data_IF_578632514099
#
_entry.id   IF_578632514099
#
_cell.length_a   1.000
_cell.length_b   1.000
_cell.length_c   1.000
_cell.angle_alpha   90.00
_cell.angle_beta   90.00
_cell.angle_gamma   90.00
#
_symmetry.space_group_name_H-M   'P 1'
#
loop_
_entity.id
_entity.type
_entity.pdbx_description
1 polymer ?
#
# COMPACT_ATOMS: atom_id res chain seq x y z
N UNK A 1 -1.11 -14.31 16.15
CA UNK A 1 -1.02 -13.78 14.60
C UNK A 1 -0.92 -15.00 13.10
N UNK A 2 -2.48 -14.58 13.19
CA UNK A 2 -2.96 -15.38 12.23
C UNK A 2 -2.35 -15.00 10.62
N UNK A 3 -1.83 -15.67 9.90
CA UNK A 3 -1.54 -15.28 8.61
C UNK A 3 -2.56 -15.83 7.40
N UNK A 4 -2.87 -15.76 6.51
CA UNK A 4 -3.71 -15.55 5.27
C UNK A 4 -2.81 -15.61 3.77
N UNK A 5 -2.67 -16.07 2.88
CA UNK A 5 -2.30 -16.01 1.72
C UNK A 5 -3.44 -15.87 0.89
N UNK A 6 -3.47 -14.86 0.10
CA UNK A 6 -4.22 -15.63 -1.01
C UNK A 6 -3.51 -15.52 -2.73
N UNK A 7 -3.94 -15.75 -3.46
CA UNK A 7 -3.66 -15.46 -4.98
C UNK A 7 -4.55 -15.16 -5.56
N UNK A 8 -4.28 -13.74 -5.83
CA UNK A 8 -4.85 -12.41 -6.40
C UNK A 8 -5.00 -12.45 -7.93
N UNK A 9 -5.89 -11.93 -7.94
CA UNK A 9 -6.61 -11.72 -9.81
C UNK A 9 -5.77 -13.25 -10.52
N UNK A 10 -5.80 -12.69 -12.09
CA UNK A 10 -5.28 -13.75 -13.03
C UNK A 10 -3.76 -13.69 -13.20
N UNK A 11 -3.09 -13.54 -13.18
CA UNK A 11 -1.86 -13.66 -12.56
C UNK A 11 -1.05 -13.81 -11.48
N UNK A 12 -2.39 -14.64 -10.40
CA UNK A 12 -2.20 -15.02 -9.29
C UNK A 12 -1.58 -14.50 -8.34
N UNK A 13 -1.02 -13.57 -8.20
CA UNK A 13 -0.28 -12.88 -7.40
C UNK A 13 -0.28 -12.92 -5.79
N UNK A 14 0.61 -13.69 -5.07
CA UNK A 14 0.54 -13.50 -3.52
C UNK A 14 0.76 -12.21 -2.93
N UNK A 15 -0.71 -12.28 -2.37
CA UNK A 15 -1.29 -11.39 -1.24
C UNK A 15 -1.41 -12.21 0.42
N UNK A 16 -0.29 -11.27 1.34
CA UNK A 16 0.14 -12.12 2.67
C UNK A 16 -1.00 -10.96 3.40
N UNK A 17 -1.42 -11.46 4.23
CA UNK A 17 -2.29 -10.48 4.92
C UNK A 17 -1.88 -11.20 6.67
N UNK A 18 -1.44 -10.28 7.66
CA UNK A 18 -1.13 -10.53 8.77
C UNK A 18 -2.05 -9.83 10.00
N UNK A 19 -3.26 -10.92 10.51
CA UNK A 19 -3.99 -10.37 11.19
C UNK A 19 -3.42 -10.39 12.80
N UNK A 20 -3.64 -9.48 14.32
CA UNK A 20 -2.96 -8.80 14.84
C UNK A 20 -1.67 -8.71 14.81
N UNK A 21 -1.12 -8.26 14.10
CA UNK A 21 0.21 -7.99 13.66
C UNK A 21 1.07 -7.28 14.52
N UNK A 22 0.84 -5.99 15.21
CA UNK A 22 1.61 -5.25 16.35
C UNK A 22 1.09 -6.01 17.51
N UNK A 23 2.13 -6.37 18.80
CA UNK A 23 1.30 -6.57 19.83
C UNK A 23 1.05 -5.86 20.94
N UNK A 24 1.07 -4.54 20.57
CA UNK A 24 0.51 -3.21 21.19
C UNK A 24 0.52 -1.80 20.54
N UNK A 25 -0.89 -2.23 19.15
CA UNK A 25 -1.12 -1.25 17.73
C UNK A 25 -1.64 0.09 18.73
N UNK A 26 -2.54 0.04 20.10
CA UNK A 26 -2.40 1.06 20.68
C UNK A 26 -1.61 2.00 21.01
N UNK A 27 -0.62 1.69 21.68
CA UNK A 27 0.83 2.55 21.95
C UNK A 27 1.40 2.36 20.75
N UNK A 28 1.40 1.84 19.53
CA UNK A 28 1.75 2.67 18.18
C UNK A 28 1.34 4.14 17.94
N UNK A 29 -0.35 3.78 17.88
CA UNK A 29 -0.51 4.83 17.86
C UNK A 29 -0.82 5.57 18.75
N UNK A 30 -0.72 6.17 19.77
CA UNK A 30 -0.10 7.01 20.88
C UNK A 30 1.47 7.63 20.44
N UNK A 31 2.01 6.97 19.72
CA UNK A 31 3.15 7.29 19.80
C UNK A 31 3.23 8.33 17.89
N UNK A 32 2.48 7.91 16.90
CA UNK A 32 2.30 8.46 16.19
C UNK A 32 1.17 9.83 16.24
N UNK A 33 0.43 10.15 17.37
CA UNK A 33 -0.24 11.06 17.87
C UNK A 33 0.55 12.14 18.40
N UNK A 34 1.95 11.31 19.15
CA UNK A 34 2.87 12.34 19.14
C UNK A 34 3.79 12.96 18.68
N UNK A 35 3.64 12.37 17.53
CA UNK A 35 4.82 12.49 16.40
C UNK A 35 4.96 13.71 15.13
N UNK A 36 5.37 14.32 14.84
CA UNK A 36 5.63 15.20 14.16
C UNK A 36 5.13 14.85 12.74
N UNK A 37 4.53 15.23 11.55
CA UNK A 37 4.36 14.93 10.40
C UNK A 37 4.99 15.88 9.06
N UNK A 38 4.68 15.56 8.27
CA UNK A 38 5.51 16.75 6.86
C UNK A 38 4.83 15.66 6.11
N UNK A 39 4.67 16.71 5.30
CA UNK A 39 4.16 16.51 3.60
C UNK A 39 5.07 15.37 3.12
N UNK A 40 4.41 14.58 2.83
CA UNK A 40 4.86 13.33 1.77
C UNK A 40 5.78 13.75 0.31
N UNK A 41 6.81 13.06 0.41
CA UNK A 41 7.47 13.18 -1.13
C UNK A 41 7.16 12.56 -1.84
N UNK A 42 7.24 12.73 -3.05
CA UNK A 42 7.27 11.85 -4.16
C UNK A 42 5.44 11.48 -4.75
N UNK A 43 4.51 10.63 -4.76
CA UNK A 43 3.37 10.48 -5.36
C UNK A 43 2.50 10.16 -3.60
N UNK A 44 3.12 10.15 -2.74
CA UNK A 44 2.00 9.56 -1.78
C UNK A 44 0.64 10.90 -1.28
N UNK A 45 -0.55 10.99 -1.47
CA UNK A 45 -1.20 11.84 -1.54
C UNK A 45 -1.77 12.42 -0.12
N UNK A 46 -0.62 12.91 0.73
CA UNK A 46 -0.86 13.27 2.28
C UNK A 46 0.52 13.26 2.99
N UNK A 47 0.46 13.04 4.71
CA UNK A 47 1.47 13.34 5.24
C UNK A 47 2.46 12.00 5.63
N UNK A 48 3.33 12.04 6.05
CA UNK A 48 4.76 11.19 6.78
C UNK A 48 5.14 11.55 8.14
N UNK A 49 5.60 10.59 9.08
CA UNK A 49 6.21 10.78 10.39
C UNK A 49 6.92 10.04 10.68
N UNK A 50 8.08 9.51 11.49
CA UNK A 50 8.93 8.77 12.01
C UNK A 50 8.09 7.67 12.50
N UNK A 51 8.44 6.44 12.42
CA UNK A 51 8.28 5.51 12.96
C UNK A 51 9.20 4.93 13.87
N UNK A 52 8.79 4.40 15.03
CA UNK A 52 9.79 4.35 16.32
C UNK A 52 10.36 3.37 16.13
N UNK A 53 12.16 3.23 16.17
CA UNK A 53 12.56 1.48 16.04
C UNK A 53 12.36 0.84 16.93
N UNK A 54 11.92 0.68 18.04
CA UNK A 54 11.12 -0.41 18.71
C UNK A 54 10.33 -1.57 17.71
N UNK A 55 9.65 -0.37 17.22
CA UNK A 55 8.38 -1.12 16.14
C UNK A 55 9.07 -1.76 15.11
N UNK A 56 10.13 -1.47 14.29
CA UNK A 56 10.90 -2.16 13.77
C UNK A 56 11.86 -3.22 13.97
N UNK A 57 12.47 -3.25 15.18
CA UNK A 57 13.14 -3.82 15.68
C UNK A 57 12.02 -5.08 15.27
N UNK A 58 11.40 -5.26 16.49
CA UNK A 58 9.87 -6.11 16.63
C UNK A 58 9.64 -7.23 15.44
N UNK A 59 8.89 -6.17 14.64
CA UNK A 59 8.37 -6.90 13.47
C UNK A 59 8.88 -7.06 12.48
N UNK A 60 10.52 -7.02 12.10
CA UNK A 60 11.30 -7.32 11.16
C UNK A 60 11.26 -8.44 11.37
N UNK A 61 11.55 -9.34 11.83
CA UNK A 61 12.23 -10.71 12.19
C UNK A 61 10.03 -11.20 11.68
N UNK A 62 9.17 -11.15 11.90
CA UNK A 62 7.70 -11.52 11.91
C UNK A 62 7.73 -11.15 10.11
N UNK A 63 8.27 -10.21 9.70
CA UNK A 63 8.09 -9.68 8.37
C UNK A 63 8.35 -10.77 7.71
N UNK A 64 10.15 -10.75 7.94
CA UNK A 64 11.28 -11.49 7.14
C UNK A 64 10.96 -12.60 6.93
N UNK A 65 10.39 -13.32 8.03
CA UNK A 65 9.64 -14.90 7.66
C UNK A 65 8.79 -15.11 6.80
N UNK A 66 7.40 -13.76 7.30
CA UNK A 66 6.68 -14.15 5.82
C UNK A 66 7.05 -13.86 4.46
N UNK A 67 7.56 -13.22 4.07
CA UNK A 67 8.51 -12.20 3.34
C UNK A 67 8.65 -13.58 2.48
N UNK A 68 9.73 -14.35 3.04
CA UNK A 68 10.51 -15.56 2.69
C UNK A 68 9.18 -16.96 2.47
N UNK A 69 8.48 -17.09 3.27
CA UNK A 69 7.68 -18.40 3.16
C UNK A 69 6.57 -18.10 2.46
N UNK A 70 6.23 -16.63 1.92
CA UNK A 70 4.93 -16.47 0.65
C UNK A 70 5.55 -16.07 -0.74
N UNK A 71 6.70 -15.72 -0.83
CA UNK A 71 7.59 -14.49 -2.18
C UNK A 71 8.36 -15.23 -2.12
N UNK A 72 8.96 -16.38 -1.88
CA UNK A 72 10.50 -17.08 -1.75
C UNK A 72 11.72 -16.17 -1.74
N UNK A 73 12.61 -16.92 -2.05
CA UNK A 73 13.93 -15.99 -1.25
C UNK A 73 14.98 -16.74 -0.22
N UNK A 74 15.87 -16.98 -0.44
CA UNK A 74 16.65 -17.67 1.10
C UNK A 74 17.65 -16.29 1.71
N UNK A 75 17.74 -15.24 1.20
CA UNK A 75 18.58 -14.23 1.68
C UNK A 75 17.68 -13.48 2.48
N UNK A 76 18.37 -12.26 2.71
CA UNK A 76 18.05 -11.25 4.14
C UNK A 76 16.92 -10.61 3.48
N UNK A 77 16.22 -9.96 4.33
CA UNK A 77 15.26 -9.22 4.01
C UNK A 77 15.45 -7.49 4.34
N UNK A 78 16.19 -6.60 3.62
CA UNK A 78 16.59 -5.42 4.10
C UNK A 78 15.11 -4.31 4.11
N UNK A 79 14.98 -3.86 4.98
CA UNK A 79 13.98 -2.32 5.15
C UNK A 79 14.78 -1.29 4.12
N UNK A 80 13.75 -0.29 3.64
CA UNK A 80 14.08 0.43 2.44
C UNK A 80 14.06 1.74 3.16
N UNK A 81 12.53 1.53 3.31
CA UNK A 81 11.88 2.91 3.79
C UNK A 81 10.48 2.20 5.15
N UNK A 82 10.36 3.07 5.92
CA UNK A 82 9.42 3.20 6.83
C UNK A 82 8.87 4.32 7.55
N UNK A 83 7.49 4.63 7.39
CA UNK A 83 6.40 5.74 8.02
C UNK A 83 5.31 5.40 8.74
N UNK A 84 4.84 6.30 9.45
CA UNK A 84 3.71 6.97 9.52
C UNK A 84 3.20 7.23 8.32
N UNK A 85 2.06 7.05 7.74
CA UNK A 85 1.02 7.22 6.95
C UNK A 85 -0.13 8.15 6.96
N UNK A 86 -0.30 9.25 6.21
CA UNK A 86 -1.73 9.85 6.43
C UNK A 86 -2.30 10.24 5.39
N UNK A 87 -3.04 10.05 4.84
CA UNK A 87 -3.76 10.20 3.79
C UNK A 87 -4.63 11.74 3.63
N UNK A 88 -4.43 12.83 2.97
CA UNK A 88 -4.89 14.25 3.63
C UNK A 88 -5.34 15.06 2.77
N UNK A 89 -4.34 14.65 1.20
CA UNK A 89 -4.97 15.65 0.15
C UNK A 89 -6.16 15.83 -0.45
N UNK A 90 -7.05 16.57 -0.33
CA UNK A 90 -8.13 16.55 -1.03
C UNK A 90 -8.04 16.39 -2.60
N UNK A 91 -9.90 15.87 -3.06
CA UNK A 91 -9.45 15.05 -4.44
C UNK A 91 -9.27 16.46 -5.60
N UNK A 92 -9.58 17.28 -5.39
CA UNK A 92 -9.47 18.48 -6.59
C UNK A 92 -8.06 18.86 -6.19
N UNK A 93 -7.32 18.50 -4.99
CA UNK A 93 -5.36 18.97 -5.42
C UNK A 93 -5.11 18.17 -5.67
N UNK A 94 -5.05 16.48 -6.17
CA UNK A 94 -4.49 15.35 -6.28
C UNK A 94 -3.99 15.34 -7.80
N UNK A 95 -2.69 15.24 -7.68
CA UNK A 95 -2.37 14.67 -9.49
C UNK A 95 -2.68 14.23 -10.13
N UNK A 96 -2.28 13.90 -11.48
CA UNK A 96 -2.37 13.05 -12.49
C UNK A 96 -2.16 11.48 -11.91
N UNK A 97 -1.12 11.51 -11.37
CA UNK A 97 -0.15 10.19 -11.04
C UNK A 97 -1.09 9.70 -9.68
N UNK A 98 -1.76 10.18 -8.54
CA UNK A 98 -2.38 10.25 -7.79
C UNK A 98 -3.59 9.54 -7.67
N UNK A 99 -4.21 10.10 -9.01
CA UNK A 99 -5.70 9.09 -8.98
C UNK A 99 -6.00 7.94 -10.30
N UNK A 100 -4.75 7.57 -10.07
CA UNK A 100 -4.52 6.30 -10.85
C UNK A 100 -4.03 5.05 -9.82
N UNK A 101 -4.35 3.87 -10.18
CA UNK A 101 -3.38 3.10 -9.50
C UNK A 101 -2.07 2.82 -10.43
N UNK A 102 -1.07 2.94 -9.42
CA UNK A 102 0.15 2.41 -9.20
C UNK A 102 0.90 1.39 -9.32
N UNK A 103 2.07 1.47 -9.32
CA UNK A 103 2.80 0.27 -9.01
C UNK A 103 4.66 1.02 -8.18
N UNK A 104 5.12 0.88 -7.28
CA UNK A 104 6.32 1.29 -6.46
C UNK A 104 7.51 0.68 -7.14
N UNK A 105 7.75 -0.33 -7.84
CA UNK A 105 8.99 -0.73 -8.41
C UNK A 105 8.43 -1.92 -9.50
N UNK A 106 9.39 -1.89 -10.21
CA UNK A 106 9.39 -3.10 -11.37
C UNK A 106 10.10 -4.26 -11.69
N UNK A 107 10.82 -4.45 -10.28
CA UNK A 107 11.26 -6.02 -10.00
C UNK A 107 10.89 -6.70 -8.88
N UNK A 108 10.84 -8.07 -9.27
CA UNK A 108 10.39 -8.89 -8.42
C UNK A 108 10.61 -9.04 -6.48
N UNK A 109 11.97 -8.28 -6.55
CA UNK A 109 12.74 -8.38 -5.31
C UNK A 109 12.07 -7.09 -4.06
N UNK A 110 11.04 -6.17 -4.83
CA UNK A 110 10.59 -5.46 -4.22
C UNK A 110 9.19 -5.80 -3.71
N UNK A 111 9.35 -5.57 -2.00
CA UNK A 111 7.50 -5.86 -1.28
C UNK A 111 7.26 -4.64 -0.20
N UNK A 112 6.20 -4.09 -0.76
CA UNK A 112 5.47 -3.53 0.11
C UNK A 112 4.78 -4.08 1.23
N UNK A 113 4.63 -3.31 2.35
CA UNK A 113 3.98 -3.11 3.62
C UNK A 113 3.21 -2.13 3.92
N UNK A 114 1.50 -2.52 4.04
CA UNK A 114 0.83 -1.49 4.49
C UNK A 114 0.13 -2.49 5.77
N UNK A 115 0.35 -1.46 7.01
CA UNK A 115 -0.22 -1.80 8.32
C UNK A 115 -1.32 -0.68 8.50
N UNK A 116 -2.06 -1.49 8.78
CA UNK A 116 -3.59 -0.39 8.98
C UNK A 116 -3.85 0.11 11.01
N UNK A 117 -3.74 1.26 11.62
CA UNK A 117 -3.75 1.42 12.67
C UNK A 117 -4.87 2.08 12.80
N UNK A 118 -6.36 2.17 11.75
CA UNK A 118 -7.49 2.85 12.39
C UNK A 118 -8.22 1.97 12.23
N UNK A 119 -8.97 1.95 13.73
CA UNK A 119 -9.74 1.24 14.33
C UNK A 119 -11.21 0.95 14.14
N UNK A 120 -11.22 1.87 13.26
CA UNK A 120 -12.67 1.86 12.71
C UNK A 120 -12.45 0.85 10.86
N UNK A 121 -11.40 0.19 10.89
CA UNK A 121 -11.46 -0.20 9.84
C UNK A 121 -11.68 1.15 8.06
N UNK A 122 -12.32 1.20 7.30
CA UNK A 122 -12.77 1.92 6.34
C UNK A 122 -11.66 1.56 4.98
N UNK A 123 -11.41 2.34 4.24
CA UNK A 123 -10.61 2.40 2.86
C UNK A 123 -9.11 1.00 3.25
N UNK A 124 -9.94 0.06 2.71
CA UNK A 124 -8.47 -0.78 2.36
C UNK A 124 -7.24 -0.46 1.51
N UNK A 125 -7.01 -1.81 0.42
CA UNK A 125 -6.12 -1.46 -0.86
C UNK A 125 -6.94 -2.33 -1.63
N UNK A 126 -6.94 -1.77 -2.61
CA UNK A 126 -7.65 -2.00 -4.03
C UNK A 126 -6.37 -2.92 -4.99
N UNK A 127 -6.45 -3.79 -5.87
CA UNK A 127 -5.67 -4.14 -6.81
C UNK A 127 -6.42 -3.98 -8.19
N UNK A 128 -5.68 -4.10 -9.14
CA UNK A 128 -5.90 -3.23 -10.75
C UNK A 128 -5.13 -4.10 -11.56
N UNK A 129 -6.66 -4.41 -13.03
CA UNK A 129 -6.09 -5.12 -13.90
C UNK A 129 -6.01 -3.73 -14.58
N UNK A 130 -4.78 -3.19 -15.85
CA UNK A 130 -4.55 -2.36 -16.55
C UNK A 130 -6.17 -3.21 -17.86
N UNK A 131 -6.98 -2.28 -18.14
CA UNK A 131 -7.74 -2.95 -19.48
C UNK A 131 -7.48 -3.22 -20.60
N UNK A 132 -6.60 -2.17 -21.00
CA UNK A 132 -5.30 -1.94 -22.84
C UNK A 132 -4.83 -3.08 -22.59
N UNK A 133 -3.83 -3.42 -21.61
CA UNK A 133 -2.83 -4.46 -21.60
C UNK A 133 -2.98 -5.33 -21.17
N UNK A 134 -3.78 -5.90 -20.15
CA UNK A 134 -4.64 -7.06 -19.45
C UNK A 134 -3.32 -7.23 -17.85
N UNK A 135 -2.52 -5.99 -17.92
CA UNK A 135 -1.91 -5.94 -16.99
C UNK A 135 -1.93 -6.32 -15.22
N UNK A 136 -1.60 -6.83 -14.46
CA UNK A 136 -2.22 -6.81 -13.24
C UNK A 136 -0.71 -6.27 -12.18
N UNK A 137 0.73 -6.62 -12.90
CA UNK A 137 1.49 -5.92 -12.73
C UNK A 137 2.02 -5.69 -13.68
N UNK A 138 3.23 -4.30 -13.08
CA UNK A 138 4.07 -4.21 -14.47
C UNK A 138 5.65 -4.59 -13.85
N UNK A 139 6.43 -5.29 -14.91
CA UNK A 139 7.48 -5.48 -14.43
C UNK A 139 8.20 -4.59 -15.36
N UNK A 140 9.15 -5.09 -15.21
CA UNK A 140 10.21 -4.37 -16.07
C UNK A 140 10.50 -4.31 -17.15
N UNK A 141 9.79 -5.77 -18.51
CA UNK A 141 9.85 -5.89 -19.28
C UNK A 141 8.27 -5.72 -19.81
N UNK A 142 7.57 -5.48 -18.96
CA UNK A 142 6.39 -4.74 -19.45
C UNK A 142 6.37 -3.20 -19.18
N UNK A 143 7.26 -2.55 -18.64
CA UNK A 143 6.90 -0.84 -18.20
C UNK A 143 6.96 -0.20 -19.37
N UNK A 144 7.90 -0.37 -20.34
CA UNK A 144 7.41 0.42 -21.91
C UNK A 144 5.96 0.51 -21.98
N UNK A 145 5.58 -0.95 -22.54
CA UNK A 145 4.50 -1.38 -23.24
C UNK A 145 3.12 -0.36 -22.01
N UNK A 146 3.24 -0.51 -21.00
CA UNK A 146 2.58 -0.42 -19.64
C UNK A 146 2.38 1.20 -19.87
N UNK A 147 3.21 2.25 -20.19
CA UNK A 147 3.25 3.50 -19.29
C UNK A 147 2.94 4.11 -21.28
N UNK A 148 3.16 3.46 -22.27
CA UNK A 148 2.62 4.21 -23.25
C UNK A 148 0.93 3.80 -23.56
N UNK A 149 0.55 2.39 -23.40
CA UNK A 149 -0.87 2.44 -23.40
C UNK A 149 -1.23 3.64 -22.40
N UNK A 150 -1.01 3.67 -20.84
CA UNK A 150 -1.69 4.32 -20.53
C UNK A 150 -1.36 5.94 -20.73
N UNK A 151 -0.27 6.51 -21.07
CA UNK A 151 -0.66 7.59 -21.89
C UNK A 151 -1.59 8.15 -23.16
N UNK A 152 -2.11 6.92 -23.31
CA UNK A 152 -3.31 7.07 -24.20
C UNK A 152 -4.42 6.70 -23.72
N UNK A 153 -4.45 7.05 -22.48
CA UNK A 153 -6.04 6.98 -21.82
C UNK A 153 -6.17 8.45 -21.85
N UNK A 154 -7.61 8.88 -21.50
CA UNK A 154 -8.19 9.92 -21.08
C UNK A 154 -7.24 9.80 -19.73
N UNK A 155 -7.35 11.58 -19.00
CA UNK A 155 -7.25 12.02 -18.07
C UNK A 155 -8.47 11.45 -16.97
N UNK A 156 -7.90 11.08 -15.76
CA UNK A 156 -8.60 10.79 -14.76
C UNK A 156 -9.42 11.96 -14.27
N UNK A 157 -10.72 11.69 -13.21
CA UNK A 157 -11.09 12.79 -12.59
C UNK A 157 -10.53 13.30 -11.39
N UNK A 158 -10.51 14.39 -11.03
CA UNK A 158 -9.64 14.19 -9.99
C UNK A 158 -10.82 13.92 -8.64
N UNK A 159 -10.48 12.46 -8.08
CA UNK A 159 -11.15 11.52 -7.67
C UNK A 159 -9.67 10.39 -7.49
N UNK A 160 -9.98 10.09 -5.86
CA UNK A 160 -9.08 9.27 -5.39
C UNK A 160 -9.61 7.73 -6.46
N UNK A 161 -9.04 6.59 -6.72
CA UNK A 161 -9.46 5.29 -7.47
C UNK A 161 -10.07 4.74 -6.15
N UNK A 162 -10.97 4.22 -6.53
CA UNK A 162 -11.95 2.98 -5.23
C UNK A 162 -12.45 1.85 -6.14
N UNK A 163 -12.12 2.05 -6.92
CA UNK A 163 -13.45 1.20 -8.38
C UNK A 163 -13.17 1.12 -9.46
N UNK A 164 -14.01 0.39 -9.76
CA UNK A 164 -13.55 0.13 -11.55
C UNK A 164 -13.48 1.56 -12.25
N UNK A 165 -12.94 1.79 -13.13
CA UNK A 165 -12.86 2.99 -14.25
C UNK A 165 -12.52 2.80 -15.63
N UNK A 166 -13.64 3.53 -16.78
CA UNK A 166 -12.58 2.93 -18.06
C UNK A 166 -11.37 2.63 -18.32
N UNK A 167 -9.91 2.59 -17.79
CA UNK A 167 -8.77 2.02 -17.74
C UNK A 167 -8.62 0.69 -17.35
N UNK A 168 -8.98 1.01 -15.64
CA UNK A 168 -8.85 -0.11 -14.53
C UNK A 168 -10.00 -1.09 -14.67
N UNK A 169 -9.53 -2.14 -14.06
CA UNK A 169 -10.50 -3.27 -13.54
C UNK A 169 -9.84 -3.83 -11.96
N UNK A 170 -11.29 -3.52 -10.87
CA UNK A 170 -10.38 -3.81 -9.54
C UNK A 170 -10.40 -5.72 -9.56
N UNK A 171 -9.16 -6.06 -9.33
CA UNK A 171 -8.85 -7.90 -9.12
C UNK A 171 -9.33 -8.77 -7.77
N UNK A 172 -9.34 -7.42 -6.61
CA UNK A 172 -9.38 -8.10 -5.08
C UNK A 172 -9.14 -6.68 -4.53
N UNK A 173 -9.63 -6.58 -3.61
CA UNK A 173 -9.70 -5.64 -2.32
C UNK A 173 -9.33 -6.54 -1.31
N UNK A 174 -8.27 -5.83 -0.39
CA UNK A 174 -8.00 -5.97 0.85
C UNK A 174 -8.54 -5.21 2.09
N UNK A 175 -9.65 -5.63 2.79
CA UNK A 175 -10.47 -4.97 3.72
C UNK A 175 -9.44 -4.27 4.82
N UNK A 176 -9.28 -2.93 5.19
CA UNK A 176 -8.51 -2.50 6.02
C UNK A 176 -9.19 -3.04 7.29
N UNK A 177 -8.42 -3.99 8.27
CA UNK A 177 -8.94 -4.09 9.95
C UNK A 177 -7.83 -3.54 10.68
N UNK A 178 -7.90 -3.35 11.72
CA UNK A 178 -7.01 -2.35 13.06
C UNK A 178 -6.04 -3.46 13.32
N UNK A 179 -4.87 -3.48 13.21
CA UNK A 179 -3.94 -4.17 13.05
C UNK A 179 -3.43 -5.17 12.49
N UNK A 180 -4.10 -5.17 10.77
CA UNK A 180 -3.71 -6.10 9.92
C UNK A 180 -2.75 -5.59 9.29
N UNK A 181 -2.08 -6.26 8.78
CA UNK A 181 -0.59 -5.79 7.71
C UNK A 181 -0.76 -6.78 6.45
N UNK A 182 -0.72 -6.15 5.51
CA UNK A 182 -0.76 -6.42 4.18
C UNK A 182 0.62 -6.62 3.41
N UNK A 183 1.30 -7.48 3.10
CA UNK A 183 2.58 -7.69 2.42
C UNK A 183 2.14 -8.52 1.03
N UNK A 184 2.79 -7.37 -0.12
CA UNK A 184 2.57 -7.88 -1.66
C UNK A 184 3.67 -7.22 -2.57
N UNK A 185 3.72 -7.78 -3.55
CA UNK A 185 4.68 -7.32 -4.88
C UNK A 185 4.44 -5.79 -4.55
N UNK A 186 5.52 -4.97 -4.87
CA UNK A 186 5.35 -3.52 -5.61
C UNK A 186 5.21 -3.72 -6.29
N UNK A 187 5.39 -4.37 -7.55
CA UNK A 187 4.92 -4.21 -9.20
C UNK A 187 3.34 -4.75 -9.45
N UNK A 188 3.21 -4.99 -8.37
CA UNK A 188 1.12 -4.93 -8.69
C UNK A 188 0.53 -3.73 -8.25
N UNK A 189 0.04 -3.26 -9.05
CA UNK A 189 -1.06 -2.51 -9.10
C UNK A 189 -2.11 -2.05 -8.44
N UNK A 190 -2.10 -1.03 -7.89
CA UNK A 190 -2.52 -0.93 -6.77
C UNK A 190 -3.20 0.68 -5.99
N UNK A 191 -4.33 0.67 -4.79
CA UNK A 191 -4.38 1.96 -4.64
C UNK A 191 -4.68 2.03 -3.40
N UNK A 192 -4.54 3.08 -2.40
CA UNK A 192 -5.30 3.27 -1.10
C UNK A 192 -6.88 2.95 -0.87
N UNK A 193 -7.48 2.49 -1.84
CA UNK A 193 -8.88 2.69 -2.39
C UNK A 193 -9.44 3.96 -1.79
N UNK A 194 -9.57 4.55 -1.13
CA UNK A 194 -10.22 5.88 -0.62
C UNK A 194 -11.52 5.88 -1.05
N UNK A 195 -12.10 6.67 -0.22
CA UNK A 195 -13.40 6.16 -0.35
C UNK A 195 -13.85 7.81 -0.67
N UNK A 196 -14.72 8.36 -1.70
CA UNK A 196 -15.26 9.71 -2.08
C UNK A 196 -15.36 10.51 -0.66
N UNK A 197 -16.33 9.68 -0.01
CA UNK A 197 -16.49 10.38 1.39
C UNK A 197 -15.78 10.21 2.36
N UNK A 198 -14.62 9.88 2.08
CA UNK A 198 -13.50 9.52 3.40
C UNK A 198 -13.19 10.82 4.01
N UNK A 199 -13.11 11.01 5.39
CA UNK A 199 -12.78 11.89 6.50
C UNK A 199 -11.43 11.84 6.49
N UNK A 200 -10.36 12.68 5.51
CA UNK A 200 -9.26 13.25 5.23
C UNK A 200 -8.84 14.29 6.55
N UNK A 201 -8.81 13.53 7.72
CA UNK A 201 -8.02 14.14 8.58
C UNK A 201 -6.73 14.15 8.51
N UNK A 202 -5.88 14.83 9.16
CA UNK A 202 -4.42 15.12 9.63
C UNK A 202 -4.07 14.49 11.09
N UNK A 203 -5.20 14.30 11.89
CA UNK A 203 -4.58 13.77 13.20
C UNK A 203 -4.38 12.46 13.19
N UNK A 204 -3.95 11.71 13.48
CA UNK A 204 -3.70 10.47 13.90
C UNK A 204 -4.41 9.53 14.29
N UNK A 205 -5.07 10.17 15.01
CA UNK A 205 -6.40 9.43 16.20
C UNK A 205 -7.84 9.05 15.28
N UNK A 206 -7.76 10.29 13.86
CA UNK A 206 -9.23 9.94 13.75
C UNK A 206 -8.61 9.45 11.56
N UNK A 207 -7.78 10.50 11.66
CA UNK A 207 -7.46 10.31 10.29
C UNK A 207 -7.09 8.61 9.51
N UNK A 208 -6.75 8.04 8.45
CA UNK A 208 -6.67 6.98 7.83
C UNK A 208 -4.88 6.36 8.21
N UNK A 209 -4.46 6.42 9.21
CA UNK A 209 -3.59 6.22 9.99
C UNK A 209 -3.06 4.60 9.13
N UNK A 210 -1.80 4.85 8.85
CA UNK A 210 -1.25 3.38 8.22
C UNK A 210 0.70 3.56 8.99
N UNK A 211 1.07 2.07 8.68
CA UNK A 211 2.51 2.19 8.41
C UNK A 211 2.68 1.62 7.25
N UNK A 212 3.37 2.67 6.32
CA UNK A 212 3.83 2.10 4.84
C UNK A 212 4.94 1.91 5.22
N UNK A 213 5.68 0.69 4.34
CA UNK A 213 7.15 0.28 4.63
C UNK A 213 7.96 -0.25 3.44
N UNK A 214 8.74 -0.63 2.41
CA UNK A 214 9.07 -0.88 1.63
C UNK A 214 10.39 -1.88 2.24
N UNK A 215 10.72 -2.95 1.31
CA UNK A 215 11.11 -3.79 1.88
C UNK A 215 11.82 -5.06 0.56
N UNK A 216 13.31 -4.88 0.50
CA UNK A 216 13.87 -5.78 -0.46
C UNK A 216 14.33 -7.33 -0.45
N UNK A 217 14.11 -7.79 -1.51
CA UNK A 217 14.93 -9.28 -0.61
C UNK A 217 16.04 -9.70 -1.11
N UNK A 218 16.76 -10.05 -1.21
CA UNK A 218 18.41 -10.53 -1.62
C UNK A 218 18.33 -12.13 -1.65
#
# INVERSE_FOLDING_TARGET
>A
MPLTVEAIGAEAQPLCMLDDFAPRPDALRAVAAAAEFEAAKHHYPGIRGPIPGSYLESQLPIIAAAVRAVFGGSGAVDLIDASFSIVTTPPAALSVAQRLPHCDAFTPDRIALVHYLSPDGGDGTAFYRHRATGFECVTEERRAAYFAALAAEPEPPPAYVAGDTGAFEVVHRAEARYNRALLYRSWNLHSGAIAPDAALSADPLDGRLTVTAFLSMR
#
